data_IF_739364598149
#
_entry.id   IF_739364598149
#
_cell.length_a   1.000
_cell.length_b   1.000
_cell.length_c   1.000
_cell.angle_alpha   90.00
_cell.angle_beta   90.00
_cell.angle_gamma   90.00
#
_symmetry.space_group_name_H-M   'P 1'
#
loop_
_entity.id
_entity.type
_entity.pdbx_description
1 polymer ?
#
# COMPACT_ATOMS: atom_id res chain seq x y z
N UNK A 1 77.90 -32.55 -15.04
CA UNK A 1 77.05 -33.15 -14.54
C UNK A 1 76.04 -31.77 -12.78
N UNK A 2 75.58 -30.78 -13.66
CA UNK A 2 74.86 -29.75 -12.66
C UNK A 2 73.72 -29.83 -12.60
N UNK A 3 73.03 -29.98 -11.39
CA UNK A 3 71.47 -29.99 -10.96
C UNK A 3 70.42 -28.87 -11.68
N UNK A 4 69.80 -29.25 -12.31
CA UNK A 4 68.80 -28.18 -12.88
C UNK A 4 67.60 -27.78 -11.58
N UNK A 5 68.10 -27.32 -10.06
CA UNK A 5 67.50 -27.11 -9.13
C UNK A 5 67.39 -25.73 -8.83
N UNK A 6 67.78 -24.71 -9.26
CA UNK A 6 67.99 -23.12 -8.77
C UNK A 6 67.64 -22.74 -9.79
N UNK A 7 66.63 -22.25 -10.28
CA UNK A 7 65.54 -20.73 -11.28
C UNK A 7 63.95 -21.06 -11.15
N UNK A 8 63.33 -20.80 -9.79
CA UNK A 8 62.37 -20.37 -9.89
C UNK A 8 62.08 -19.79 -8.50
N UNK A 9 63.00 -18.78 -7.92
CA UNK A 9 62.73 -17.81 -6.90
C UNK A 9 62.80 -16.71 -7.20
N UNK A 10 62.46 -15.89 -8.10
CA UNK A 10 62.83 -14.53 -7.94
C UNK A 10 61.07 -13.70 -8.12
N UNK A 11 60.93 -12.92 -7.55
CA UNK A 11 60.19 -11.56 -7.38
C UNK A 11 58.61 -12.18 -7.67
N UNK A 12 58.01 -12.41 -6.60
CA UNK A 12 56.73 -11.76 -6.25
C UNK A 12 56.65 -10.89 -5.13
N UNK A 13 57.12 -9.43 -5.53
CA UNK A 13 56.76 -8.28 -4.57
C UNK A 13 55.73 -8.54 -3.47
N UNK A 14 55.78 -8.48 -2.44
CA UNK A 14 54.75 -8.42 -1.27
C UNK A 14 54.09 -7.21 -1.73
N UNK A 15 54.41 -6.25 -2.37
CA UNK A 15 53.86 -4.93 -2.46
C UNK A 15 52.43 -5.15 -3.88
N UNK A 16 52.77 -6.46 -4.64
CA UNK A 16 51.65 -6.87 -5.71
C UNK A 16 50.61 -7.65 -5.24
N UNK A 17 51.48 -8.37 -3.93
CA UNK A 17 49.91 -8.67 -3.10
C UNK A 17 49.29 -7.85 -2.49
N UNK A 18 49.49 -6.75 -2.28
CA UNK A 18 48.63 -5.69 -1.18
C UNK A 18 47.87 -5.13 -1.94
N UNK A 19 48.40 -5.12 -3.64
CA UNK A 19 47.63 -4.15 -4.13
C UNK A 19 46.49 -4.72 -5.15
N UNK A 20 46.63 -6.45 -4.97
CA UNK A 20 45.61 -7.07 -5.74
C UNK A 20 44.27 -8.05 -4.62
N UNK A 21 44.50 -7.04 -3.27
CA UNK A 21 44.13 -7.01 -1.77
C UNK A 21 43.06 -6.32 -1.80
N UNK A 22 43.12 -5.31 -2.37
CA UNK A 22 42.54 -3.40 -2.40
C UNK A 22 41.75 -3.25 -3.68
N UNK A 23 41.72 -4.09 -4.71
CA UNK A 23 40.94 -4.18 -5.70
C UNK A 23 39.96 -5.04 -5.35
N UNK A 24 39.84 -5.84 -4.66
CA UNK A 24 38.69 -6.57 -4.52
C UNK A 24 37.45 -5.95 -3.61
N UNK A 25 38.03 -5.24 -2.69
CA UNK A 25 36.94 -4.23 -1.87
C UNK A 25 36.18 -3.07 -2.39
N UNK A 26 36.51 -2.93 -3.38
CA UNK A 26 35.30 -2.13 -3.92
C UNK A 26 34.32 -2.49 -4.45
N UNK A 27 33.70 -3.10 -3.91
CA UNK A 27 32.45 -3.23 -4.65
C UNK A 27 31.04 -3.92 -3.97
N UNK A 28 30.56 -3.48 -3.13
CA UNK A 28 29.39 -3.20 -2.62
C UNK A 28 28.95 -1.82 -1.88
N UNK A 29 29.31 -1.25 -2.27
CA UNK A 29 28.16 0.47 -1.82
C UNK A 29 26.64 -0.16 -1.93
N UNK A 30 25.85 -0.50 -0.75
CA UNK A 30 24.66 -0.44 -0.28
C UNK A 30 23.40 0.20 -1.70
N UNK A 31 23.10 -0.25 -2.38
CA UNK A 31 22.44 0.61 -3.50
C UNK A 31 21.73 0.79 -2.18
N UNK A 32 20.99 2.14 -2.55
CA UNK A 32 20.02 2.70 -1.94
C UNK A 32 18.44 2.61 -2.85
N UNK A 33 17.91 2.06 -2.02
CA UNK A 33 16.55 1.64 -2.19
C UNK A 33 15.70 2.94 -3.74
N UNK A 34 15.99 2.50 -4.72
CA UNK A 34 15.26 3.86 -5.62
C UNK A 34 13.59 3.94 -5.87
N UNK A 35 13.03 4.81 -5.25
CA UNK A 35 11.78 5.04 -5.28
C UNK A 35 11.31 4.62 -6.63
N UNK A 36 10.24 3.44 -7.26
CA UNK A 36 9.02 3.39 -8.09
C UNK A 36 7.88 4.09 -8.11
N UNK A 37 8.31 4.93 -9.48
CA UNK A 37 6.84 5.80 -9.15
C UNK A 37 5.46 4.67 -10.17
N UNK A 38 4.41 4.39 -9.14
CA UNK A 38 3.61 3.51 -9.89
C UNK A 38 2.48 4.25 -10.22
N UNK A 39 1.93 5.37 -10.22
CA UNK A 39 1.38 6.19 -10.26
C UNK A 39 2.44 7.51 -11.74
N UNK A 40 1.83 7.55 -12.86
CA UNK A 40 3.01 8.51 -13.81
C UNK A 40 2.45 9.91 -14.01
N UNK A 41 1.58 10.03 -13.48
CA UNK A 41 0.91 11.53 -13.85
C UNK A 41 0.01 11.97 -14.73
N UNK A 42 0.11 10.53 -15.78
CA UNK A 42 -0.53 10.95 -17.29
C UNK A 42 -1.80 9.87 -17.24
N UNK A 43 -1.60 9.49 -17.01
CA UNK A 43 -2.50 8.09 -17.63
C UNK A 43 -2.92 6.77 -15.99
N UNK A 44 -4.16 5.89 -16.85
CA UNK A 44 -4.27 4.99 -15.77
C UNK A 44 -4.07 3.74 -16.85
N UNK A 45 -3.06 3.83 -17.39
CA UNK A 45 -2.96 2.30 -18.28
C UNK A 45 -2.55 1.07 -17.81
N UNK A 46 -1.34 1.85 -16.04
CA UNK A 46 -1.34 0.73 -15.48
C UNK A 46 -1.74 0.19 -14.16
N UNK A 47 -3.28 0.55 -14.56
CA UNK A 47 -4.20 0.57 -13.21
C UNK A 47 -5.50 -0.31 -13.45
N UNK A 48 -6.10 -1.04 -12.92
CA UNK A 48 -7.80 -1.49 -12.92
C UNK A 48 -8.66 -1.04 -12.47
N UNK A 49 -9.57 -0.75 -12.82
CA UNK A 49 -10.82 0.03 -11.80
C UNK A 49 -11.78 -1.51 -11.90
N UNK A 50 -12.36 -1.55 -10.38
CA UNK A 50 -13.68 -2.52 -10.30
C UNK A 50 -14.15 -1.40 -9.18
N UNK A 51 -15.67 -1.40 -9.87
CA UNK A 51 -16.51 -0.29 -8.77
C UNK A 51 -17.95 -1.53 -9.20
N UNK A 52 -18.85 -1.71 -8.03
CA UNK A 52 -19.44 -2.66 -7.03
C UNK A 52 -20.86 -2.54 -7.94
N UNK A 53 -21.10 -3.02 -8.79
CA UNK A 53 -22.14 -3.15 -9.87
C UNK A 53 -22.16 -3.07 -11.15
N UNK A 54 -20.72 -2.72 -10.97
CA UNK A 54 -19.79 -2.88 -12.94
C UNK A 54 -19.30 -3.94 -12.91
N UNK A 55 -18.84 -4.39 -14.65
CA UNK A 55 -17.95 -5.34 -14.66
C UNK A 55 -16.66 -4.31 -14.41
N UNK A 56 -15.45 -5.48 -14.16
CA UNK A 56 -14.26 -5.03 -14.63
C UNK A 56 -13.55 -4.09 -15.40
N UNK A 57 -12.37 -3.25 -15.07
CA UNK A 57 -12.28 -1.83 -15.92
C UNK A 57 -13.41 -1.07 -16.09
N UNK A 58 -14.31 -0.95 -16.12
CA UNK A 58 -15.19 0.05 -15.93
C UNK A 58 -15.25 0.93 -15.07
N UNK A 59 -15.08 2.26 -15.76
CA UNK A 59 -14.99 3.75 -14.85
C UNK A 59 -15.68 4.04 -14.61
N UNK A 60 -16.84 3.75 -14.08
CA UNK A 60 -18.42 4.37 -13.71
C UNK A 60 -18.08 5.64 -13.63
N UNK A 61 -19.00 6.45 -13.98
CA UNK A 61 -19.38 8.32 -14.12
C UNK A 61 -17.34 8.87 -14.12
N UNK A 62 -16.51 8.31 -14.70
CA UNK A 62 -15.19 8.50 -14.43
C UNK A 62 -14.60 8.95 -13.03
N UNK A 63 -14.67 8.20 -12.13
CA UNK A 63 -14.62 8.42 -10.58
C UNK A 63 -13.44 8.47 -10.42
N UNK A 64 -12.18 7.54 -11.57
CA UNK A 64 -10.91 7.68 -11.36
C UNK A 64 -10.53 8.52 -12.39
N UNK A 65 -9.77 9.46 -12.33
CA UNK A 65 -9.26 10.35 -13.61
C UNK A 65 -7.94 11.07 -13.00
N UNK A 66 -7.34 11.44 -14.07
CA UNK A 66 -6.10 11.76 -13.99
C UNK A 66 -6.32 13.93 -14.13
N UNK A 67 -5.95 14.66 -13.35
CA UNK A 67 -6.13 16.10 -13.33
C UNK A 67 -5.07 16.56 -12.85
N UNK A 68 -4.50 17.15 -13.62
CA UNK A 68 -3.42 18.14 -13.32
C UNK A 68 -2.36 17.64 -12.76
N UNK A 69 -1.87 16.30 -13.29
CA UNK A 69 -1.22 15.51 -12.80
C UNK A 69 -1.22 14.59 -11.45
N UNK A 70 -2.11 14.30 -10.94
CA UNK A 70 -2.74 13.82 -9.98
C UNK A 70 -3.89 12.70 -10.24
N UNK A 71 -4.03 11.75 -9.42
CA UNK A 71 -4.76 10.74 -9.64
C UNK A 71 -5.53 11.26 -8.66
N UNK A 72 -7.41 11.83 -9.43
CA UNK A 72 -8.19 12.28 -8.73
C UNK A 72 -9.20 11.00 -8.46
N UNK A 73 -10.16 11.18 -7.65
CA UNK A 73 -11.22 10.37 -7.03
C UNK A 73 -12.50 11.60 -7.16
N UNK A 74 -13.23 11.44 -7.93
CA UNK A 74 -14.29 11.98 -8.10
C UNK A 74 -16.09 11.48 -8.40
N UNK A 75 -17.12 12.28 -7.89
CA UNK A 75 -18.09 12.20 -7.61
C UNK A 75 -19.26 12.83 -8.80
N UNK A 76 -18.65 13.99 -9.64
CA UNK A 76 -19.48 14.90 -10.12
C UNK A 76 -20.28 14.60 -11.13
N UNK A 77 -19.96 13.20 -11.62
CA UNK A 77 -20.91 12.35 -12.69
C UNK A 77 -21.81 11.53 -12.18
N UNK A 78 -21.62 11.56 -11.30
CA UNK A 78 -22.81 10.93 -10.18
C UNK A 78 -24.34 11.29 -10.16
N UNK A 79 -24.84 12.32 -10.73
CA UNK A 79 -25.92 12.88 -10.13
C UNK A 79 -26.52 12.99 -8.80
N UNK A 80 -25.44 13.76 -7.78
CA UNK A 80 -25.42 13.50 -6.74
C UNK A 80 -26.17 12.49 -6.23
N UNK A 81 -25.86 10.94 -6.55
CA UNK A 81 -26.73 9.84 -5.75
C UNK A 81 -24.88 8.55 -6.20
N UNK A 82 -24.59 8.53 -4.94
CA UNK A 82 -23.42 7.50 -4.80
C UNK A 82 -24.13 6.15 -4.63
N UNK A 83 -24.77 5.78 -4.25
CA UNK A 83 -25.68 4.44 -4.33
C UNK A 83 -24.65 3.11 -3.88
N UNK A 84 -24.17 3.48 -3.07
CA UNK A 84 -22.98 2.64 -2.95
C UNK A 84 -22.26 2.19 -3.43
N UNK A 85 -21.71 2.63 -4.46
CA UNK A 85 -20.95 1.89 -5.55
C UNK A 85 -19.43 2.39 -5.36
N UNK A 86 -19.24 1.54 -4.62
CA UNK A 86 -17.72 1.52 -3.84
C UNK A 86 -17.19 1.12 -4.82
N UNK A 87 -15.68 1.72 -4.67
CA UNK A 87 -14.82 0.80 -6.06
C UNK A 87 -13.42 1.56 -5.54
N UNK A 88 -12.21 0.55 -6.83
CA UNK A 88 -11.18 0.29 -6.16
C UNK A 88 -10.06 0.31 -7.47
N UNK A 89 -9.20 0.88 -7.75
CA UNK A 89 -8.02 0.95 -8.60
C UNK A 89 -7.07 0.13 -8.36
N UNK A 90 -7.18 -0.82 -9.03
CA UNK A 90 -5.77 -1.34 -8.86
C UNK A 90 -4.27 -1.59 -9.66
N UNK A 91 -2.93 -1.61 -8.80
CA UNK A 91 -1.74 -1.42 -9.59
C UNK A 91 -2.05 -2.68 -10.14
N UNK A 92 -1.32 -2.96 -11.54
CA UNK A 92 -0.97 -3.66 -12.49
C UNK A 92 0.04 -5.30 -11.98
N UNK A 93 0.70 -5.06 -10.48
CA UNK A 93 1.39 -5.85 -9.98
C UNK A 93 1.19 -6.35 -8.43
N UNK A 94 1.12 -7.32 -8.57
CA UNK A 94 1.15 -7.48 -6.76
C UNK A 94 2.93 -7.49 -6.20
N UNK A 95 2.53 -7.17 -4.71
CA UNK A 95 4.07 -7.12 -3.76
C UNK A 95 3.67 -8.14 -2.94
N UNK A 96 4.76 -8.63 -2.06
CA UNK A 96 5.03 -9.13 -1.10
C UNK A 96 5.91 -8.50 -0.20
N UNK A 97 7.05 -7.90 -0.27
CA UNK A 97 7.99 -7.00 0.25
C UNK A 97 8.28 -5.50 -0.04
N UNK A 98 7.81 -4.18 0.24
CA UNK A 98 7.69 -3.29 -0.01
C UNK A 98 7.44 -2.02 1.27
N UNK A 99 7.97 -0.85 0.70
CA UNK A 99 7.75 0.59 1.03
C UNK A 99 6.91 1.40 0.16
N UNK A 100 5.42 1.54 0.51
CA UNK A 100 4.92 2.32 -0.49
C UNK A 100 4.91 3.52 0.03
N UNK A 101 4.42 4.48 -0.67
CA UNK A 101 4.39 5.83 -0.05
C UNK A 101 3.04 6.71 -0.62
N UNK A 102 2.26 6.96 -0.11
CA UNK A 102 1.24 8.30 -0.82
C UNK A 102 0.89 9.57 -0.38
N UNK A 103 0.75 10.48 -1.38
CA UNK A 103 0.40 11.55 -0.71
C UNK A 103 -1.27 12.26 -1.17
N UNK A 104 -2.04 12.21 -0.08
CA UNK A 104 -3.40 12.39 -0.24
C UNK A 104 -3.61 13.68 0.19
N UNK A 105 -5.06 14.06 -0.23
CA UNK A 105 -6.37 15.56 0.33
C UNK A 105 -7.76 15.02 -0.05
N UNK A 106 -8.34 15.44 0.87
CA UNK A 106 -9.72 15.07 0.52
C UNK A 106 -9.91 16.60 -0.09
N UNK A 107 -11.22 16.80 -1.09
CA UNK A 107 -11.31 17.69 -1.97
C UNK A 107 -12.71 17.87 -2.15
N UNK A 108 -13.30 18.79 -1.87
CA UNK A 108 -15.12 18.89 -2.38
C UNK A 108 -16.01 17.98 -1.23
N UNK A 109 -16.92 18.08 -2.03
CA UNK A 109 -18.13 17.48 -0.81
C UNK A 109 -18.45 15.69 -1.66
N UNK A 110 -18.92 14.70 -0.40
CA UNK A 110 -19.11 13.98 -1.02
C UNK A 110 -21.28 13.99 -1.50
N UNK A 111 -21.32 12.91 -2.32
CA UNK A 111 -22.69 12.80 -2.78
C UNK A 111 -23.63 13.03 -1.45
N UNK A 112 -24.87 13.13 -1.93
CA UNK A 112 -26.25 13.76 -0.69
C UNK A 112 -26.12 12.40 0.08
N UNK A 113 -26.26 11.06 -0.66
CA UNK A 113 -26.66 10.14 -0.17
C UNK A 113 -25.63 8.91 0.28
N UNK A 114 -24.49 9.63 0.89
CA UNK A 114 -22.80 9.33 1.00
C UNK A 114 -22.82 8.96 2.43
N UNK A 115 -22.58 8.03 3.09
CA UNK A 115 -22.59 7.57 4.77
C UNK A 115 -21.67 8.54 5.09
N UNK A 116 -22.41 8.43 6.17
CA UNK A 116 -21.97 9.91 7.21
C UNK A 116 -20.08 9.33 7.76
N UNK A 117 -20.12 7.86 7.69
CA UNK A 117 -18.79 7.22 8.37
C UNK A 117 -17.64 7.40 6.78
N UNK A 118 -18.44 7.68 5.74
CA UNK A 118 -17.24 7.39 4.57
C UNK A 118 -16.89 9.56 4.17
N UNK A 119 -17.60 9.73 5.15
CA UNK A 119 -17.27 11.33 5.12
C UNK A 119 -15.63 11.84 4.85
N UNK A 120 -15.04 12.40 3.74
CA UNK A 120 -13.98 12.39 4.02
C UNK A 120 -12.65 11.19 4.57
N UNK A 121 -13.01 9.95 3.87
CA UNK A 121 -12.84 8.48 4.06
C UNK A 121 -12.26 8.02 2.78
N UNK A 122 -10.87 7.33 2.82
CA UNK A 122 -10.31 6.82 1.77
C UNK A 122 -9.74 5.67 2.05
N UNK A 123 -8.94 4.86 1.24
CA UNK A 123 -8.01 3.77 1.62
C UNK A 123 -6.93 3.21 0.95
N UNK A 124 -6.04 2.80 1.36
CA UNK A 124 -4.58 2.18 0.87
C UNK A 124 -4.89 0.62 1.08
N UNK A 125 -5.47 -0.25 -0.16
CA UNK A 125 -5.53 -1.90 0.44
C UNK A 125 -4.23 -2.34 -0.54
N UNK A 126 -3.75 -3.22 0.61
CA UNK A 126 -2.57 -4.30 0.30
C UNK A 126 -2.82 -5.48 0.88
N UNK A 127 -2.21 -6.23 -0.02
CA UNK A 127 -2.22 -7.81 0.26
C UNK A 127 -3.49 -8.02 -0.09
N UNK A 128 -4.21 -7.16 -1.20
CA UNK A 128 -5.49 -7.37 -1.67
C UNK A 128 -5.82 -8.84 -2.17
N UNK A 129 -6.79 -9.28 -2.45
CA UNK A 129 -7.49 -9.78 -3.98
C UNK A 129 -7.11 -9.31 -5.08
N UNK A 130 -7.01 -9.94 -6.16
CA UNK A 130 -7.20 -8.92 -7.39
C UNK A 130 -8.31 -8.97 -7.79
N UNK A 131 -8.53 -7.70 -8.81
CA UNK A 131 -10.07 -7.37 -9.29
C UNK A 131 -11.06 -8.40 -9.72
N UNK A 132 -10.20 -9.31 -10.46
CA UNK A 132 -11.22 -10.70 -11.84
C UNK A 132 -11.34 -11.84 -10.38
N UNK A 133 -10.93 -11.48 -9.13
CA UNK A 133 -11.68 -12.58 -8.12
C UNK A 133 -12.74 -11.32 -7.25
N UNK A 134 -13.18 -10.88 -7.41
CA UNK A 134 -14.29 -9.65 -7.27
C UNK A 134 -15.32 -10.29 -7.50
N UNK A 135 -16.48 -10.25 -6.97
CA UNK A 135 -17.77 -10.38 -7.54
C UNK A 135 -18.04 -9.35 -8.02
N UNK A 136 -19.72 -8.99 -8.77
CA UNK A 136 -19.67 -7.52 -9.34
C UNK A 136 -19.90 -7.28 -8.27
N UNK A 137 -21.32 -7.56 -7.18
CA UNK A 137 -21.68 -6.59 -6.00
C UNK A 137 -20.52 -6.47 -5.35
N UNK A 138 -19.40 -6.77 -4.76
CA UNK A 138 -18.68 -7.01 -3.78
C UNK A 138 -18.36 -5.36 -3.59
N UNK A 139 -18.68 -5.02 -2.49
CA UNK A 139 -18.29 -3.60 -1.82
C UNK A 139 -16.34 -3.68 -1.75
N UNK A 140 -15.69 -4.25 -0.97
CA UNK A 140 -14.25 -4.35 -0.86
C UNK A 140 -13.58 -5.21 -1.08
N UNK A 141 -12.14 -5.39 -1.91
CA UNK A 141 -11.41 -6.69 -1.69
C UNK A 141 -11.25 -7.38 -0.13
N UNK A 142 -11.39 -8.70 -0.48
CA UNK A 142 -10.80 -8.86 0.83
C UNK A 142 -8.89 -8.47 1.00
N UNK A 143 -8.79 -7.62 2.02
CA UNK A 143 -7.58 -6.90 2.40
C UNK A 143 -7.20 -6.51 3.58
N UNK A 144 -6.03 -5.97 3.95
CA UNK A 144 -5.84 -4.91 4.81
C UNK A 144 -5.68 -3.53 4.11
N UNK A 145 -6.41 -3.22 5.35
CA UNK A 145 -6.80 -1.50 4.49
C UNK A 145 -6.07 -0.04 5.63
N UNK A 146 -5.16 0.16 4.55
CA UNK A 146 -4.92 1.62 5.65
C UNK A 146 -5.77 2.51 5.29
N UNK A 147 -6.32 3.07 6.21
CA UNK A 147 -7.69 3.44 6.06
C UNK A 147 -7.27 5.23 6.29
N UNK A 148 -7.31 6.01 5.11
CA UNK A 148 -7.05 7.53 5.27
C UNK A 148 -8.47 8.44 5.69
N UNK A 149 -8.05 9.20 6.49
CA UNK A 149 -8.87 10.39 7.20
C UNK A 149 -8.65 11.36 6.98
N UNK A 150 -9.81 12.60 6.53
CA UNK A 150 -9.27 13.64 6.68
C UNK A 150 -10.06 13.98 8.17
N UNK A 151 -9.64 15.04 8.67
CA UNK A 151 -11.02 15.78 10.09
C UNK A 151 -12.02 16.29 9.49
N UNK A 152 -12.91 16.07 10.33
CA UNK A 152 -14.08 16.96 9.67
C UNK A 152 -14.46 18.49 10.55
N UNK A 153 -13.53 18.54 11.27
CA UNK A 153 -13.56 20.18 12.16
C UNK A 153 -14.01 19.77 13.54
N UNK A 154 -14.56 18.31 13.87
CA UNK A 154 -14.84 18.09 15.28
C UNK A 154 -14.63 16.78 15.63
N UNK A 155 -13.94 16.92 16.86
CA UNK A 155 -13.62 15.65 17.68
C UNK A 155 -11.82 15.11 17.02
N UNK A 156 -11.25 13.86 17.36
CA UNK A 156 -10.27 13.20 16.89
C UNK A 156 -10.99 12.45 16.08
N UNK A 157 -9.84 12.75 15.33
CA UNK A 157 -10.16 11.52 13.68
C UNK A 157 -8.95 11.02 13.08
N UNK A 158 -8.04 10.39 13.89
CA UNK A 158 -6.63 9.94 13.69
C UNK A 158 -6.76 9.04 11.86
N UNK A 159 -5.64 9.21 11.44
CA UNK A 159 -5.54 8.72 9.86
C UNK A 159 -5.00 7.60 9.95
N UNK A 160 -4.61 6.49 8.57
CA UNK A 160 -3.76 5.31 8.70
C UNK A 160 -3.83 4.65 9.87
N UNK A 161 -5.52 4.27 10.21
CA UNK A 161 -6.25 3.22 10.84
C UNK A 161 -6.02 1.89 10.00
N UNK A 162 -6.18 0.57 11.37
CA UNK A 162 -6.15 -0.17 10.36
C UNK A 162 -7.39 -0.69 9.99
N UNK A 163 -7.65 -1.09 9.22
CA UNK A 163 -9.34 -2.07 8.62
C UNK A 163 -9.46 -3.14 8.22
N UNK A 164 -9.82 -4.23 8.20
CA UNK A 164 -9.94 -5.86 7.95
C UNK A 164 -11.15 -6.13 7.18
N UNK A 165 -11.30 -5.69 5.64
CA UNK A 165 -12.26 -6.28 4.87
C UNK A 165 -11.89 -7.53 4.83
N UNK A 166 -12.43 -8.77 5.17
CA UNK A 166 -12.46 -10.08 5.14
C UNK A 166 -11.76 -10.68 5.03
N UNK A 167 -10.42 -10.16 6.19
CA UNK A 167 -9.04 -10.51 7.35
C UNK A 167 -9.20 -10.60 8.58
N UNK A 168 -8.43 -10.80 9.72
CA UNK A 168 -7.84 -10.75 10.41
C UNK A 168 -6.53 -10.62 10.72
N UNK A 169 -5.89 -9.85 11.67
CA UNK A 169 -4.32 -10.27 11.83
C UNK A 169 -3.79 -10.28 13.23
N UNK A 170 -2.37 -10.12 13.83
CA UNK A 170 -1.98 -10.46 14.83
C UNK A 170 -1.90 -9.11 15.84
N UNK A 171 -1.96 -8.85 17.03
CA UNK A 171 -1.61 -7.79 17.42
C UNK A 171 -1.35 -7.59 18.82
N UNK A 172 0.15 -7.80 19.48
CA UNK A 172 0.21 -7.67 20.57
C UNK A 172 -0.07 -8.70 21.39
N UNK A 173 0.65 -10.32 20.20
CA UNK A 173 0.45 -11.52 20.51
C UNK A 173 -1.13 -11.99 20.32
N UNK A 174 -1.84 -11.20 19.90
CA UNK A 174 -3.32 -12.06 20.26
C UNK A 174 -3.95 -11.81 18.32
N UNK A 175 -4.62 -12.48 17.83
CA UNK A 175 -5.74 -12.59 16.98
C UNK A 175 -6.36 -11.30 17.13
N UNK A 176 -6.99 -10.19 16.65
CA UNK A 176 -7.57 -9.19 16.52
C UNK A 176 -8.47 -9.41 14.82
N UNK A 177 -9.81 -9.45 15.39
CA UNK A 177 -10.81 -9.54 14.59
C UNK A 177 -11.98 -8.17 14.31
N UNK A 178 -11.47 -6.89 15.31
CA UNK A 178 -11.93 -6.16 15.34
C UNK A 178 -11.77 -5.64 13.72
N UNK A 179 -12.83 -4.90 13.11
CA UNK A 179 -13.04 -4.32 11.98
C UNK A 179 -11.97 -3.40 11.44
N UNK A 180 -11.78 -2.43 12.18
CA UNK A 180 -11.19 -0.99 12.56
C UNK A 180 -10.49 -0.81 13.78
N UNK A 181 -9.26 -0.78 13.72
CA UNK A 181 -8.52 -0.12 14.77
C UNK A 181 -7.55 1.26 14.68
N UNK A 182 -7.72 1.88 15.59
CA UNK A 182 -7.39 3.76 15.42
C UNK A 182 -6.28 3.65 15.74
N UNK A 183 -5.47 4.56 14.89
CA UNK A 183 -3.77 4.94 14.97
C UNK A 183 -3.71 5.59 15.77
N UNK A 184 -2.12 5.87 16.66
CA UNK A 184 -1.97 7.24 17.28
C UNK A 184 -1.71 8.20 16.39
N UNK A 185 -1.98 7.99 14.92
CA UNK A 185 -2.20 9.84 14.12
C UNK A 185 -2.62 10.68 14.60
N UNK A 186 -2.45 11.62 14.60
CA UNK A 186 -2.85 12.83 14.33
C UNK A 186 -4.07 13.81 13.57
N UNK A 187 -4.88 14.08 13.75
CA UNK A 187 -6.16 14.64 13.00
C UNK A 187 -5.83 15.44 11.79
N UNK A 188 -5.62 15.55 10.34
CA UNK A 188 -5.63 16.79 9.81
C UNK A 188 -6.87 16.99 9.09
N UNK A 189 -7.21 18.38 9.27
CA UNK A 189 -8.71 18.94 8.74
C UNK A 189 -8.05 20.12 7.64
N UNK A 190 -9.27 20.22 7.11
CA UNK A 190 -9.34 20.54 5.54
C UNK A 190 -8.60 20.03 4.26
N UNK A 191 -8.37 20.50 3.51
CA UNK A 191 -7.86 20.04 2.25
C UNK A 191 -5.92 20.12 2.07
N UNK A 192 -5.56 19.79 3.39
CA UNK A 192 -4.15 19.85 3.25
C UNK A 192 -3.55 18.56 2.76
N UNK A 193 -2.28 18.32 2.38
CA UNK A 193 -1.64 17.10 1.93
C UNK A 193 -0.80 16.32 3.03
N UNK A 194 -1.19 14.92 3.39
CA UNK A 194 -1.11 14.25 4.25
C UNK A 194 -0.17 13.22 3.46
N UNK A 195 1.38 12.64 4.23
CA UNK A 195 2.24 11.58 3.79
C UNK A 195 1.56 10.21 4.41
N UNK A 196 1.31 9.07 3.56
CA UNK A 196 1.62 8.15 4.40
C UNK A 196 2.35 7.22 3.79
N UNK A 197 2.91 6.22 4.42
CA UNK A 197 3.75 5.12 4.14
C UNK A 197 3.35 4.15 4.57
N UNK A 198 3.66 2.60 4.13
CA UNK A 198 3.34 1.78 4.51
C UNK A 198 4.49 0.36 4.33
N UNK A 199 5.13 0.26 5.29
CA UNK A 199 6.18 -0.67 5.56
C UNK A 199 5.69 -2.14 5.15
N UNK A 200 5.47 -3.39 4.31
CA UNK A 200 5.21 -4.36 4.52
C UNK A 200 6.43 -5.63 4.27
N UNK A 201 6.47 -6.31 4.87
CA UNK A 201 7.13 -7.31 5.59
C UNK A 201 6.40 -8.83 4.70
N UNK A 202 6.28 -8.92 3.48
CA UNK A 202 5.20 -10.61 3.58
C UNK A 202 4.07 -10.20 4.39
N UNK A 203 4.10 -11.49 5.54
CA UNK A 203 3.12 -11.67 6.81
C UNK A 203 3.50 -11.52 7.65
N UNK A 204 4.94 -11.19 7.96
CA UNK A 204 5.50 -11.26 9.02
C UNK A 204 5.65 -9.69 10.27
N UNK A 205 5.48 -8.97 9.37
CA UNK A 205 5.13 -7.32 9.92
C UNK A 205 4.69 -6.45 9.16
N UNK A 206 3.93 -5.88 9.36
CA UNK A 206 3.15 -4.18 8.61
C UNK A 206 3.03 -3.10 9.70
N UNK A 207 3.67 -2.17 9.10
CA UNK A 207 3.96 -0.46 9.63
C UNK A 207 3.11 0.32 8.98
N UNK A 208 2.43 1.52 9.86
CA UNK A 208 1.88 2.51 9.02
C UNK A 208 2.75 3.59 9.66
N UNK A 209 3.17 4.25 8.60
CA UNK A 209 3.84 6.02 9.29
C UNK A 209 2.44 7.06 8.19
N UNK A 210 3.01 8.07 9.31
CA UNK A 210 2.12 9.16 8.76
C UNK A 210 2.72 10.56 8.86
N UNK A 211 3.84 11.15 7.63
CA UNK A 211 4.76 12.21 7.78
C UNK A 211 6.00 11.90 8.37
N UNK A 212 5.98 10.39 8.35
CA UNK A 212 7.73 9.69 8.71
C UNK A 212 7.19 9.29 9.86
N UNK A 213 6.26 9.27 11.06
CA UNK A 213 5.90 8.78 12.20
C UNK A 213 5.42 7.87 11.89
N UNK A 214 5.81 6.33 12.70
CA UNK A 214 5.07 5.00 13.12
C UNK A 214 3.65 5.39 13.68
N UNK A 215 2.86 5.19 13.69
CA UNK A 215 1.42 4.71 14.29
C UNK A 215 0.40 4.15 14.56
N UNK A 216 0.87 2.80 13.17
CA UNK A 216 0.82 1.51 13.90
C UNK A 216 1.06 0.31 13.41
N UNK A 217 1.12 -0.49 14.14
CA UNK A 217 2.34 -1.98 13.97
C UNK A 217 1.64 -3.18 13.92
N UNK A 218 1.45 -4.51 12.91
CA UNK A 218 0.95 -5.43 13.54
C UNK A 218 1.51 -6.54 12.35
N UNK A 219 0.83 -7.82 12.88
CA UNK A 219 2.05 -9.38 12.58
C UNK A 219 0.46 -10.47 11.86
N UNK A 220 1.10 -10.45 10.94
CA UNK A 220 0.11 -11.99 10.55
C UNK A 220 -1.22 -12.55 9.91
N UNK A 221 -0.73 -10.88 9.04
CA UNK A 221 -2.49 -10.99 8.45
C UNK A 221 -2.89 -12.10 7.50
N UNK A 222 -3.95 -12.19 7.57
CA UNK A 222 -4.46 -13.65 7.12
C UNK A 222 -5.87 -13.40 6.88
N UNK A 223 -6.46 -14.22 5.57
CA UNK A 223 -7.88 -14.15 5.41
C UNK A 223 -9.00 -14.69 6.90
N UNK A 224 -10.19 -13.98 6.71
CA UNK A 224 -10.95 -14.75 7.81
C UNK A 224 -11.20 -16.20 7.89
N UNK A 225 -11.14 -17.18 8.85
CA UNK A 225 -11.09 -18.18 8.87
C UNK A 225 -12.47 -18.75 8.57
N UNK A 226 -12.70 -20.01 7.78
CA UNK A 226 -13.70 -20.42 6.83
C UNK A 226 -13.75 -21.71 8.15
N UNK A 227 -15.08 -22.06 8.09
CA UNK A 227 -15.41 -23.36 8.91
C UNK A 227 -15.44 -23.65 10.60
N UNK A 228 -14.78 -22.66 10.87
CA UNK A 228 -15.19 -22.39 12.39
C UNK A 228 -13.42 -22.70 12.95
N UNK A 229 -12.30 -22.17 12.30
CA UNK A 229 -11.45 -22.37 12.53
C UNK A 229 -11.18 -20.92 13.20
N UNK A 230 -9.63 -21.26 14.17
CA UNK A 230 -9.10 -19.91 14.45
C UNK A 230 -8.64 -19.09 13.61
N UNK A 231 -7.85 -19.25 12.73
CA UNK A 231 -6.58 -18.86 11.48
C UNK A 231 -6.97 -19.29 10.53
N UNK A 232 -7.33 -18.01 9.33
CA UNK A 232 -7.00 -18.32 7.96
C UNK A 232 -5.76 -18.47 7.38
N UNK A 233 -6.19 -18.08 6.34
CA UNK A 233 -4.54 -18.29 5.23
C UNK A 233 -3.81 -17.08 5.31
N UNK A 234 -2.66 -16.79 5.82
CA UNK A 234 -1.50 -15.59 5.58
C UNK A 234 -1.60 -15.15 4.57
N UNK A 235 -1.70 -13.64 4.48
CA UNK A 235 -1.32 -12.90 3.61
C UNK A 235 -0.05 -12.88 3.14
N UNK A 236 0.79 -13.76 2.46
CA UNK A 236 2.19 -13.06 1.91
C UNK A 236 2.44 -11.90 1.29
N UNK A 237 0.94 -11.63 0.51
CA UNK A 237 1.58 -10.14 -0.53
C UNK A 237 0.33 -10.24 -0.95
N UNK A 238 0.07 -9.61 -2.11
CA UNK A 238 -1.24 -9.40 -2.96
C UNK A 238 -1.21 -8.19 -3.88
N UNK A 239 -2.17 -7.85 -3.85
CA UNK A 239 -2.77 -6.63 -4.77
C UNK A 239 -2.55 -5.15 -3.81
N UNK A 240 -2.53 -3.82 -4.65
CA UNK A 240 -2.11 -3.16 -4.32
C UNK A 240 -3.21 -1.84 -5.27
N UNK A 241 -4.51 -1.17 -3.92
CA UNK A 241 -5.12 -0.24 -4.36
C UNK A 241 -5.71 0.54 -3.95
N UNK A 242 -5.84 1.86 -4.48
CA UNK A 242 -6.77 2.96 -3.72
C UNK A 242 -8.29 3.27 -3.99
N UNK A 243 -9.25 3.16 -2.83
CA UNK A 243 -10.41 2.94 -2.43
C UNK A 243 -11.30 4.40 -3.40
N UNK A 244 -12.10 4.17 -3.29
CA UNK A 244 -13.44 5.53 -3.50
C UNK A 244 -14.85 5.12 -2.72
N UNK A 245 -14.80 5.95 -1.77
CA UNK A 245 -16.13 5.50 -0.56
C UNK A 245 -17.20 7.02 -0.63
N UNK A 246 -17.44 7.82 -1.81
CA UNK A 246 -18.09 8.47 -2.04
C UNK A 246 -17.48 10.17 -1.74
N UNK A 247 -15.85 10.14 -0.95
CA UNK A 247 -15.71 11.41 -0.59
C UNK A 247 -14.59 11.47 -1.26
N UNK A 248 -14.68 12.41 -2.32
CA UNK A 248 -13.76 13.04 -3.11
C UNK A 248 -12.04 13.35 -2.61
N UNK A 249 -11.18 12.76 -3.92
CA UNK A 249 -9.71 12.88 -2.70
C UNK A 249 -8.84 13.07 -3.93
#
# INVERSE_FOLDING_TARGET
MYSFRQMINRFISPSLLLILCFVLLTGCAPQTPEWQQLFNGKDLKDWKIKIRGFPEGENFGNTFRVVDGNLQINYDQYNDAFKQQYGHIFYKKPYSYYLIATEYRFIGEQPSDGEGWAKRNNGIMIHGQTPESMTLDQDFPNSIEVQLLGGTGEGERPTANLCSPGTQYVRDGGIVTTHCVTSSSKTYNGDQWVRVEVLALGDSIIKHYVNGEEVIAYENPQLDPINGEKTGKLLTGGTISLQSESAPT
#
